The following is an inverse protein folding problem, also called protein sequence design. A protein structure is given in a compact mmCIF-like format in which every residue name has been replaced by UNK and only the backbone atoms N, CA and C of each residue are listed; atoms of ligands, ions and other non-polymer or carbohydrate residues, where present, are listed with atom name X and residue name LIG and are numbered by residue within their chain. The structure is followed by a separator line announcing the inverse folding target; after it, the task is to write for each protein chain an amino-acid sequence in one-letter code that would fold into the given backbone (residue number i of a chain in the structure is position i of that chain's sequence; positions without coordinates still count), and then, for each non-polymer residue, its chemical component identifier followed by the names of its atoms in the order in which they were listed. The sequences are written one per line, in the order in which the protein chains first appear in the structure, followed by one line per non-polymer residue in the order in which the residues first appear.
data_IF_556795577528
#
_entry.id   IF_556795577528
#
_cell.length_a   1.000
_cell.length_b   1.000
_cell.length_c   1.000
_cell.angle_alpha   90.00
_cell.angle_beta   90.00
_cell.angle_gamma   90.00
#
_symmetry.space_group_name_H-M   'P 1'
#
loop_
_entity.id
_entity.type
_entity.pdbx_description
1 polymer ?
#
# COMPACT_ATOMS: atom_id res chain seq x y z
N UNK A 1 4.75 8.79 -16.59
CA UNK A 1 4.20 7.88 -17.51
C UNK A 1 2.85 7.37 -15.77
N UNK A 2 2.25 7.31 -15.31
CA UNK A 2 0.83 7.71 -13.63
C UNK A 2 1.58 6.55 -13.17
N UNK A 3 1.76 5.56 -13.84
CA UNK A 3 2.13 4.30 -13.01
C UNK A 3 3.88 4.54 -12.39
N UNK A 4 4.63 5.00 -13.43
CA UNK A 4 5.65 4.74 -12.23
C UNK A 4 6.00 5.95 -11.48
N UNK A 5 5.43 7.16 -11.93
CA UNK A 5 5.23 7.89 -10.88
C UNK A 5 4.31 7.60 -9.74
N UNK A 6 3.23 7.01 -9.70
CA UNK A 6 2.49 6.85 -8.37
C UNK A 6 3.36 5.47 -7.50
N UNK A 7 4.13 4.73 -7.89
CA UNK A 7 4.69 4.25 -7.63
C UNK A 7 6.21 4.65 -6.66
N UNK A 8 6.55 5.74 -7.60
CA UNK A 8 8.24 6.32 -6.77
C UNK A 8 7.54 7.24 -6.12
N UNK A 9 6.06 7.95 -5.87
CA UNK A 9 5.85 8.66 -4.99
C UNK A 9 5.19 7.88 -3.50
N UNK A 10 4.66 6.35 -3.84
CA UNK A 10 4.72 5.61 -2.49
C UNK A 10 6.35 4.83 -2.00
N UNK A 11 7.27 5.13 -2.65
CA UNK A 11 8.83 4.84 -2.81
C UNK A 11 9.17 5.65 -1.67
N UNK A 12 8.69 7.08 -2.59
CA UNK A 12 9.45 8.41 -1.38
C UNK A 12 8.78 8.25 0.18
N UNK A 13 6.97 8.30 0.34
CA UNK A 13 6.69 8.26 1.19
C UNK A 13 6.67 7.27 2.12
N UNK A 14 7.03 5.93 1.52
CA UNK A 14 7.05 4.84 2.18
C UNK A 14 6.04 4.12 2.62
N UNK A 15 4.43 4.74 3.14
CA UNK A 15 3.77 4.47 3.76
C UNK A 15 2.57 5.38 3.15
N UNK A 16 1.19 5.27 2.31
CA UNK A 16 0.70 6.32 2.08
C UNK A 16 -1.29 5.33 1.86
N UNK A 17 -1.53 5.89 2.56
CA UNK A 17 -3.02 5.89 2.28
C UNK A 17 -3.60 5.57 0.84
N UNK A 18 -4.90 4.46 0.84
CA UNK A 18 -5.37 4.46 -0.44
C UNK A 18 -6.04 6.05 -1.01
N UNK A 19 -6.12 6.65 -0.12
CA UNK A 19 -7.57 7.60 -0.41
C UNK A 19 -6.60 8.96 -0.50
N UNK A 20 -5.19 9.27 0.09
CA UNK A 20 -4.10 9.70 -0.11
C UNK A 20 -3.75 9.45 -1.60
N UNK A 21 -3.94 8.66 -2.21
CA UNK A 21 -3.11 8.22 -3.56
C UNK A 21 -3.97 8.95 -4.42
N UNK A 22 -5.26 8.31 -4.08
CA UNK A 22 -6.87 8.21 -4.97
C UNK A 22 -6.85 10.09 -4.77
N UNK A 23 -6.47 11.22 -4.04
CA UNK A 23 -6.18 12.42 -4.23
C UNK A 23 -5.30 13.10 -4.89
N UNK A 24 -4.11 12.56 -4.80
CA UNK A 24 -2.95 13.33 -5.25
C UNK A 24 -3.01 12.92 -6.72
N UNK A 25 -3.36 11.83 -6.74
CA UNK A 25 -3.37 11.54 -8.26
C UNK A 25 -4.59 11.93 -9.29
N UNK A 26 -5.70 12.01 -8.65
CA UNK A 26 -6.85 12.52 -9.09
C UNK A 26 -7.79 11.92 -9.64
N UNK A 27 -7.29 10.30 -9.15
CA UNK A 27 -7.92 9.16 -9.73
C UNK A 27 -8.58 8.07 -8.37
N UNK A 28 -9.52 7.06 -8.66
CA UNK A 28 -10.82 6.59 -8.08
C UNK A 28 -9.36 5.32 -7.23
N UNK A 29 -10.10 5.12 -5.91
CA UNK A 29 -9.31 4.18 -4.67
C UNK A 29 -9.26 2.97 -5.43
N UNK A 30 -10.27 2.17 -6.12
CA UNK A 30 -10.09 0.91 -6.82
C UNK A 30 -9.05 1.15 -8.53
N UNK A 31 -8.78 2.36 -8.87
CA UNK A 31 -7.64 2.72 -9.92
C UNK A 31 -6.48 2.29 -9.25
N UNK A 32 -6.55 3.34 -8.29
CA UNK A 32 -5.44 3.22 -7.52
C UNK A 32 -4.73 1.83 -7.24
N UNK A 33 -5.35 0.86 -6.40
CA UNK A 33 -5.33 -0.17 -5.97
C UNK A 33 -4.90 -1.50 -7.29
N UNK A 34 -5.63 -0.97 -8.19
CA UNK A 34 -5.31 -1.62 -9.73
C UNK A 34 -3.93 -1.62 -10.01
N UNK A 35 -3.37 -0.24 -10.00
CA UNK A 35 -2.06 0.09 -10.78
C UNK A 35 -0.99 -0.55 -9.76
N UNK A 36 -1.35 -0.15 -8.38
CA UNK A 36 -0.43 -0.51 -7.45
C UNK A 36 -0.44 -2.23 -7.28
N UNK A 37 -1.05 -2.96 -8.04
CA UNK A 37 -1.08 -4.40 -7.95
C UNK A 37 -0.55 -4.92 -9.38
N UNK A 38 0.60 -3.90 -9.88
CA UNK A 38 1.56 -4.68 -10.42
C UNK A 38 2.60 -4.64 -9.91
N UNK A 39 3.12 -3.30 -8.64
CA UNK A 39 4.38 -3.74 -7.44
C UNK A 39 3.84 -4.73 -6.15
N UNK A 40 2.90 -5.37 -5.78
CA UNK A 40 2.51 -5.97 -4.85
C UNK A 40 2.64 -7.63 -5.67
N UNK A 41 2.36 -7.67 -6.76
CA UNK A 41 2.86 -9.05 -7.53
C UNK A 41 4.18 -8.91 -7.28
N UNK A 42 5.17 -8.35 -7.63
CA UNK A 42 6.50 -8.19 -7.76
C UNK A 42 6.92 -8.11 -6.17
N UNK A 43 6.58 -7.93 -4.97
CA UNK A 43 6.81 -8.03 -3.82
C UNK A 43 7.05 -6.48 -3.57
N UNK A 44 6.65 -5.82 -4.13
CA UNK A 44 7.46 -4.00 -3.90
C UNK A 44 6.55 -3.36 -3.13
N UNK A 45 4.91 -3.62 -3.38
CA UNK A 45 4.12 -3.02 -2.55
C UNK A 45 3.38 -4.08 -1.73
N UNK A 46 3.00 -3.71 -0.28
CA UNK A 46 2.23 -4.32 0.55
C UNK A 46 0.80 -3.25 0.89
N UNK A 47 -0.53 -4.49 0.82
CA UNK A 47 -1.41 -3.77 0.92
C UNK A 47 -2.07 -3.98 2.12
N UNK A 48 -1.78 -2.89 3.37
CA UNK A 48 -1.94 -3.02 4.99
C UNK A 48 -3.13 -2.44 5.67
N UNK A 49 -4.48 -3.63 5.70
CA UNK A 49 -5.94 -3.31 6.31
C UNK A 49 -5.71 -3.30 7.66
N UNK A 50 -6.05 -2.23 8.10
CA UNK A 50 -5.67 -2.19 9.43
C UNK A 50 -7.33 -2.69 9.79
N UNK A 51 -7.27 -3.98 10.05
CA UNK A 51 -8.23 -4.63 10.73
C UNK A 51 -8.65 -4.16 12.52
N UNK A 52 -9.54 -3.57 12.94
CA UNK A 52 -9.67 -3.00 13.87
C UNK A 52 -9.26 -4.01 15.17
N UNK A 53 -8.79 -3.28 16.16
CA UNK A 53 -7.92 -4.09 17.25
C UNK A 53 -10.01 -4.77 17.80
N UNK A 54 -9.86 -6.11 17.84
CA UNK A 54 -11.05 -6.98 18.66
C UNK A 54 -11.37 -6.18 19.90
N UNK A 55 -11.07 -5.45 20.00
CA UNK A 55 -11.46 -4.42 21.47
C UNK A 55 -12.07 -3.36 21.21
N UNK A 56 -13.15 -2.99 22.10
CA UNK A 56 -14.47 -2.28 22.08
C UNK A 56 -14.18 -0.68 21.90
N UNK A 57 -13.05 -0.40 21.72
CA UNK A 57 -12.70 1.29 21.84
C UNK A 57 -12.85 2.37 20.66
N UNK A 58 -11.99 1.64 19.40
CA UNK A 58 -11.87 2.04 18.54
C UNK A 58 -12.64 2.60 17.02
N UNK A 59 -13.05 3.66 16.83
CA UNK A 59 -14.14 4.27 16.15
C UNK A 59 -13.81 3.40 14.95
N UNK A 60 -14.56 3.12 13.78
CA UNK A 60 -14.08 1.94 13.03
C UNK A 60 -14.03 2.60 11.82
N UNK A 61 -12.88 2.87 11.28
CA UNK A 61 -12.75 3.32 9.44
C UNK A 61 -12.26 2.13 8.90
N UNK A 62 -12.32 1.32 8.28
CA UNK A 62 -11.47 0.44 7.31
C UNK A 62 -10.44 1.25 6.26
N UNK A 63 -9.24 1.57 6.78
CA UNK A 63 -8.61 2.38 6.42
C UNK A 63 -7.19 1.32 5.54
N UNK A 64 -7.38 1.12 4.49
CA UNK A 64 -6.53 0.69 3.47
C UNK A 64 -5.27 1.72 2.93
N UNK A 65 -4.13 1.11 4.01
CA UNK A 65 -2.50 1.84 3.63
C UNK A 65 -1.42 0.96 2.69
N UNK A 66 -0.87 1.42 2.00
CA UNK A 66 -0.29 0.80 1.26
C UNK A 66 1.37 1.27 1.90
N UNK A 67 2.35 -0.08 1.46
CA UNK A 67 3.24 0.36 2.09
C UNK A 67 4.45 -0.20 1.41
N UNK A 68 5.42 0.36 0.80
CA UNK A 68 6.71 0.19 -0.51
C UNK A 68 7.82 -0.36 0.96
N UNK A 69 7.91 -2.05 -0.24
CA UNK A 69 8.83 -2.78 0.25
C UNK A 69 10.24 -2.84 -0.43
N UNK A 70 10.95 -2.17 0.50
CA UNK A 70 12.72 -2.29 -0.38
C UNK A 70 13.15 -3.47 -0.43
N UNK A 71 13.57 -3.76 -1.66
CA UNK A 71 14.42 -4.88 -2.65
C UNK A 71 15.47 -5.83 -1.10
N UNK A 72 15.68 -5.20 -0.05
CA UNK A 72 16.45 -5.83 0.82
C UNK A 72 15.93 -6.59 1.95
N UNK A 73 14.69 -6.66 2.47
CA UNK A 73 14.01 -7.44 3.04
C UNK A 73 13.72 -9.23 2.62
N UNK A 74 13.12 -9.40 1.54
CA UNK A 74 13.21 -10.57 0.94
C UNK A 74 14.27 -11.43 1.03
N UNK A 75 14.87 -11.58 2.21
CA UNK A 75 15.96 -12.53 2.90
C UNK A 75 16.53 -13.03 3.65
N UNK A 76 14.77 -13.54 3.99
CA UNK A 76 14.74 -14.73 4.90
C UNK A 76 13.93 -15.36 4.11
N UNK A 77 13.87 -16.33 3.87
CA UNK A 77 12.60 -17.52 3.85
C UNK A 77 13.25 -18.80 4.99
N UNK A 78 13.10 -18.50 5.76
CA UNK A 78 13.04 -19.65 7.42
C UNK A 78 12.89 -20.58 6.58
N UNK A 79 13.13 -21.75 5.86
CA UNK A 79 12.60 -23.14 5.70
C UNK A 79 12.89 -23.84 6.92
N UNK A 80 11.37 -24.19 7.34
CA UNK A 80 11.75 -25.22 8.28
C UNK A 80 11.42 -26.42 7.89
#
# INVERSE_FOLDING_TARGET
MILRELGEYLEREGKVSRRDLARHFDTSEDAVEAMLGVWMRKGRVRKCQSEGCSGRCCGKHEEVIFEWLSPGQIGLVQTH
#
